data_IF_867982800458
#
_entry.id   IF_867982800458
#
_cell.length_a   1.000
_cell.length_b   1.000
_cell.length_c   1.000
_cell.angle_alpha   90.00
_cell.angle_beta   90.00
_cell.angle_gamma   90.00
#
_symmetry.space_group_name_H-M   'P 1'
#
loop_
_entity.id
_entity.type
_entity.pdbx_description
1 polymer ?
#
# COMPACT_ATOMS: atom_id res chain seq x y z
N UNK A 1 -38.11 36.40 -44.07
CA UNK A 1 -39.46 37.13 -44.57
C UNK A 1 -40.08 35.85 -45.26
N UNK A 2 -41.20 35.80 -45.54
CA UNK A 2 -42.01 34.65 -46.61
C UNK A 2 -41.59 33.21 -45.32
N UNK A 3 -42.75 32.72 -44.45
CA UNK A 3 -44.25 32.76 -44.10
C UNK A 3 -44.71 32.11 -45.49
N UNK A 4 -45.20 30.57 -45.48
CA UNK A 4 -46.18 29.68 -46.25
C UNK A 4 -46.97 29.38 -45.37
N UNK A 5 -48.29 29.81 -45.87
CA UNK A 5 -50.01 29.65 -45.48
C UNK A 5 -50.35 28.02 -45.50
N UNK A 6 -51.15 27.79 -44.44
CA UNK A 6 -52.14 26.70 -44.68
C UNK A 6 -53.15 26.28 -46.35
N UNK A 7 -53.72 24.82 -46.10
CA UNK A 7 -54.83 24.79 -45.33
C UNK A 7 -55.26 23.36 -45.31
N UNK A 8 -56.43 23.33 -43.66
CA UNK A 8 -57.63 22.53 -43.12
C UNK A 8 -57.63 21.57 -43.71
N UNK A 9 -58.28 21.05 -43.09
CA UNK A 9 -59.16 19.44 -43.06
C UNK A 9 -58.82 18.51 -42.73
N UNK A 10 -59.78 17.58 -41.68
CA UNK A 10 -61.04 17.58 -41.33
C UNK A 10 -60.94 16.94 -40.05
N UNK A 11 -62.07 17.84 -38.83
CA UNK A 11 -62.05 17.06 -37.54
C UNK A 11 -63.06 15.62 -38.27
N UNK A 12 -62.98 14.39 -37.18
CA UNK A 12 -63.72 13.67 -37.21
C UNK A 12 -63.38 13.46 -35.58
N UNK A 13 -64.70 13.79 -35.16
CA UNK A 13 -64.94 13.60 -33.62
C UNK A 13 -65.83 11.72 -33.89
N UNK A 14 -65.66 10.75 -32.95
CA UNK A 14 -66.17 10.14 -32.85
C UNK A 14 -66.19 9.19 -31.57
N UNK A 15 -67.46 9.97 -30.95
CA UNK A 15 -67.91 9.69 -29.63
C UNK A 15 -68.43 7.95 -30.10
N UNK A 16 -67.41 7.50 -29.10
CA UNK A 16 -67.86 5.83 -28.69
C UNK A 16 -68.69 5.85 -27.30
N UNK A 17 -69.39 5.11 -27.40
CA UNK A 17 -70.23 5.11 -25.70
C UNK A 17 -69.53 3.49 -25.42
N UNK A 18 -69.12 3.89 -24.08
CA UNK A 18 -68.81 2.43 -23.66
C UNK A 18 -69.19 1.71 -23.06
N UNK A 19 -70.37 0.96 -23.43
CA UNK A 19 -70.90 0.47 -22.66
C UNK A 19 -70.25 -1.21 -21.78
N UNK A 20 -70.48 -1.18 -20.28
CA UNK A 20 -69.24 -1.99 -19.73
C UNK A 20 -69.54 -3.69 -19.91
N UNK A 21 -68.13 -3.95 -19.87
CA UNK A 21 -68.26 -5.55 -18.72
C UNK A 21 -67.14 -5.05 -18.05
N UNK A 22 -67.29 -5.37 -16.62
CA UNK A 22 -66.16 -5.06 -15.79
C UNK A 22 -65.60 -6.46 -15.72
N UNK A 23 -64.31 -6.93 -16.24
CA UNK A 23 -63.56 -7.85 -15.73
C UNK A 23 -62.20 -7.12 -14.90
N UNK A 24 -62.60 -7.42 -13.32
CA UNK A 24 -61.71 -7.64 -12.55
C UNK A 24 -60.30 -8.16 -12.74
N UNK A 25 -58.95 -7.12 -13.20
CA UNK A 25 -58.01 -7.59 -13.15
C UNK A 25 -57.10 -7.98 -11.39
N UNK A 26 -56.85 -8.52 -11.02
CA UNK A 26 -56.16 -8.92 -9.76
C UNK A 26 -55.11 -8.54 -10.25
N UNK A 27 -54.77 -7.09 -9.78
CA UNK A 27 -53.37 -6.52 -10.05
C UNK A 27 -52.53 -7.40 -8.74
N UNK A 28 -50.96 -7.34 -9.23
CA UNK A 28 -50.27 -8.46 -8.11
C UNK A 28 -50.35 -7.50 -6.96
N UNK A 29 -50.22 -7.93 -5.99
CA UNK A 29 -50.21 -7.31 -4.76
C UNK A 29 -48.80 -6.55 -4.23
N UNK A 30 -49.22 -5.47 -4.13
CA UNK A 30 -48.72 -4.00 -3.92
C UNK A 30 -47.66 -4.65 -2.24
N UNK A 31 -46.43 -5.44 -2.50
CA UNK A 31 -45.71 -5.69 -1.33
C UNK A 31 -45.56 -4.19 -0.69
N UNK A 32 -45.62 -3.87 0.66
CA UNK A 32 -45.27 -2.95 1.52
C UNK A 32 -44.17 -2.57 1.29
N UNK A 33 -43.78 -1.33 1.03
CA UNK A 33 -41.75 -0.75 0.62
C UNK A 33 -41.01 -1.64 1.63
N UNK A 34 -40.22 -2.24 1.76
CA UNK A 34 -39.32 -3.34 2.10
C UNK A 34 -38.50 -1.89 2.72
N UNK A 35 -38.42 -1.28 4.29
CA UNK A 35 -37.24 -0.76 4.53
C UNK A 35 -35.91 -1.62 4.76
N UNK A 36 -35.39 -0.95 3.26
CA UNK A 36 -33.98 -1.65 3.69
C UNK A 36 -33.39 -0.83 4.31
N UNK A 37 -33.33 -1.31 5.76
CA UNK A 37 -31.97 -1.07 6.64
C UNK A 37 -30.63 -0.65 5.61
N UNK A 38 -29.90 0.45 6.04
CA UNK A 38 -28.44 0.00 5.69
C UNK A 38 -27.55 -0.57 6.43
N UNK A 39 -26.91 -1.25 4.93
CA UNK A 39 -25.84 -2.19 5.42
C UNK A 39 -25.15 -1.94 6.42
N UNK A 40 -25.56 -2.94 7.86
CA UNK A 40 -24.23 -2.66 8.49
C UNK A 40 -22.91 -2.87 8.65
N UNK A 41 -22.16 -1.50 8.51
CA UNK A 41 -20.92 -1.63 7.87
C UNK A 41 -19.96 -2.30 8.76
N UNK A 42 -19.29 -3.64 8.19
CA UNK A 42 -18.42 -4.49 8.60
C UNK A 42 -17.61 -4.10 9.66
N UNK A 43 -17.03 -5.30 10.32
CA UNK A 43 -15.83 -5.15 11.07
C UNK A 43 -14.27 -4.76 10.27
N UNK A 44 -14.77 -5.62 9.45
CA UNK A 44 -13.65 -6.01 7.87
C UNK A 44 -13.52 -4.34 7.68
N UNK A 45 -14.93 -3.58 7.04
CA UNK A 45 -15.24 -2.37 6.82
C UNK A 45 -14.38 -1.25 7.26
N UNK A 46 -14.60 -1.39 8.49
CA UNK A 46 -14.29 -0.26 9.67
C UNK A 46 -12.52 -0.40 9.83
N UNK A 47 -11.65 -1.77 9.60
CA UNK A 47 -10.45 -2.02 9.80
C UNK A 47 -9.57 -1.77 8.75
N UNK A 48 -11.07 -1.74 7.61
CA UNK A 48 -10.19 -0.94 6.45
C UNK A 48 -10.13 0.51 6.37
N UNK A 49 -11.39 1.10 7.00
CA UNK A 49 -11.24 2.54 6.66
C UNK A 49 -9.70 3.11 7.44
N UNK A 50 -9.40 2.21 8.41
CA UNK A 50 -8.23 2.35 9.78
C UNK A 50 -6.99 2.44 8.96
N UNK A 51 -7.21 1.43 7.62
CA UNK A 51 -5.97 1.22 6.85
C UNK A 51 -5.58 2.41 5.68
N UNK A 52 -6.90 2.83 5.09
CA UNK A 52 -6.95 3.98 4.44
C UNK A 52 -6.20 5.48 4.80
N UNK A 53 -7.04 5.64 6.17
CA UNK A 53 -6.56 6.82 7.28
C UNK A 53 -4.78 6.92 7.28
N UNK A 54 -4.13 5.32 7.92
CA UNK A 54 -2.52 5.61 7.55
C UNK A 54 -2.32 5.69 6.06
N UNK A 55 -3.05 5.46 5.06
CA UNK A 55 -2.76 5.42 3.69
C UNK A 55 -2.38 7.19 3.16
N UNK A 56 -3.76 7.81 4.23
CA UNK A 56 -3.40 9.38 4.12
C UNK A 56 -2.53 10.14 4.44
N UNK A 57 -1.70 9.51 5.93
CA UNK A 57 -1.14 9.99 6.36
C UNK A 57 0.61 9.71 6.03
N UNK A 58 0.52 8.39 5.19
CA UNK A 58 1.75 8.69 4.64
C UNK A 58 2.18 6.86 5.00
N UNK A 59 1.70 6.52 5.95
CA UNK A 59 2.02 5.17 6.80
C UNK A 59 1.57 3.63 5.94
N UNK A 60 2.15 3.94 4.97
CA UNK A 60 1.85 2.98 4.28
C UNK A 60 2.23 1.61 4.54
N UNK A 61 3.43 1.33 4.91
CA UNK A 61 3.44 0.39 5.84
C UNK A 61 2.63 -0.21 7.13
N UNK A 62 1.72 0.68 7.81
CA UNK A 62 1.44 0.41 8.87
C UNK A 62 -0.08 0.10 7.81
N UNK A 63 -0.87 0.69 6.68
CA UNK A 63 -1.57 0.58 6.04
C UNK A 63 -1.73 -1.04 5.40
N UNK A 64 -0.77 -1.35 4.88
CA UNK A 64 -0.14 -3.09 4.24
C UNK A 64 -0.12 -3.52 5.62
N UNK A 65 -0.09 -3.82 6.84
CA UNK A 65 0.16 -4.63 7.97
C UNK A 65 -1.89 -5.03 7.60
N UNK A 66 -2.53 -4.00 7.87
CA UNK A 66 -3.99 -3.39 8.36
C UNK A 66 -4.93 -4.15 7.50
N UNK A 67 -4.67 -3.72 5.93
CA UNK A 67 -5.04 -4.71 4.79
C UNK A 67 -4.96 -5.76 5.04
N UNK A 68 -3.64 -6.23 5.03
CA UNK A 68 -3.10 -7.68 5.10
C UNK A 68 -4.16 -8.77 5.91
N UNK A 69 -4.51 -7.64 7.77
CA UNK A 69 -5.49 -8.25 8.42
C UNK A 69 -6.65 -8.38 7.57
N UNK A 70 -7.38 -7.22 7.64
CA UNK A 70 -8.84 -7.34 6.77
C UNK A 70 -8.51 -8.17 6.01
N UNK A 71 -7.51 -8.47 4.74
CA UNK A 71 -7.59 -10.05 3.48
C UNK A 71 -7.83 -10.81 4.38
N UNK A 72 -7.01 -11.23 5.93
CA UNK A 72 -7.39 -13.05 6.33
C UNK A 72 -8.47 -13.15 6.95
N UNK A 73 -8.97 -12.35 7.44
CA UNK A 73 -10.78 -12.20 7.79
C UNK A 73 -11.84 -12.32 7.01
N UNK A 74 -11.66 -11.65 5.51
CA UNK A 74 -12.08 -11.14 4.61
C UNK A 74 -11.49 -11.35 3.09
N UNK A 75 -11.27 -12.68 2.88
CA UNK A 75 -10.55 -12.79 1.38
C UNK A 75 -11.09 -12.37 0.21
N UNK A 76 -10.51 -11.62 -0.70
CA UNK A 76 -10.99 -10.92 -1.57
C UNK A 76 -11.82 -9.67 -1.29
N UNK A 77 -11.37 -8.71 -0.04
CA UNK A 77 -12.62 -7.68 0.64
C UNK A 77 -11.82 -6.16 -0.85
N UNK A 78 -13.06 -5.71 -1.82
CA UNK A 78 -12.97 -5.40 -2.51
C UNK A 78 -11.86 -3.70 -2.43
N UNK A 79 -11.89 -3.49 -0.86
CA UNK A 79 -11.61 -2.22 -0.90
C UNK A 79 -9.75 -2.67 -0.79
N UNK A 80 -9.32 -4.08 -0.34
CA UNK A 80 -7.85 -3.99 -0.07
C UNK A 80 -7.43 -4.58 -1.36
N UNK A 81 -8.34 -5.09 -2.43
CA UNK A 81 -7.76 -5.99 -3.33
C UNK A 81 -7.53 -4.54 -4.58
N UNK A 82 -8.24 -3.26 -4.48
CA UNK A 82 -7.91 -2.15 -4.55
C UNK A 82 -6.46 -1.29 -4.35
N UNK A 83 -6.39 -1.06 -2.95
CA UNK A 83 -5.81 -0.22 -2.33
C UNK A 83 -4.18 -0.65 -1.90
N UNK A 84 -3.92 -2.11 -1.70
CA UNK A 84 -2.63 -2.83 -1.27
C UNK A 84 -1.68 -2.91 -2.50
N UNK A 85 -1.90 -2.68 -3.50
CA UNK A 85 -1.28 -2.57 -4.75
C UNK A 85 -0.45 -1.18 -4.76
N UNK A 86 -1.88 -0.35 -4.64
CA UNK A 86 -1.28 1.58 -4.23
C UNK A 86 -0.51 1.66 -3.52
N UNK A 87 -0.69 0.74 -1.73
CA UNK A 87 0.39 1.18 -0.93
C UNK A 87 1.37 0.47 -1.20
N UNK A 88 1.56 -0.62 -1.57
CA UNK A 88 3.38 -1.33 -2.37
C UNK A 88 4.19 -0.48 -3.03
N UNK A 89 3.27 0.45 -4.01
CA UNK A 89 3.76 1.17 -5.17
C UNK A 89 4.16 2.49 -4.48
N UNK A 90 3.65 3.26 -3.40
CA UNK A 90 4.12 4.46 -2.51
C UNK A 90 5.24 3.64 -1.92
N UNK A 91 4.94 2.81 -1.45
CA UNK A 91 5.90 2.43 -0.06
C UNK A 91 7.44 2.29 -1.18
N UNK A 92 7.29 1.35 -2.41
CA UNK A 92 8.37 2.00 -3.21
C UNK A 92 8.95 3.25 -3.31
N UNK A 93 8.03 4.41 -3.41
CA UNK A 93 8.11 5.73 -4.19
C UNK A 93 8.90 6.43 -2.60
N UNK A 94 8.84 5.94 -1.56
CA UNK A 94 9.24 6.35 -0.57
C UNK A 94 10.69 5.29 -0.58
N UNK A 95 11.12 4.39 -0.31
CA UNK A 95 12.46 4.49 -0.54
C UNK A 95 13.29 4.87 -1.76
N UNK A 96 12.60 5.00 -2.65
CA UNK A 96 13.52 5.72 -4.17
C UNK A 96 13.56 7.30 -3.54
N UNK A 97 12.51 8.12 -2.90
CA UNK A 97 12.64 9.26 -2.32
C UNK A 97 13.61 8.88 -1.34
N UNK A 98 14.17 8.69 -0.28
CA UNK A 98 14.91 8.37 0.41
C UNK A 98 16.37 8.21 0.37
N UNK A 99 16.30 7.33 -1.06
CA UNK A 99 17.64 7.09 -1.35
C UNK A 99 17.82 8.08 -2.47
N UNK A 100 17.29 9.05 -2.97
CA UNK A 100 17.45 10.34 -3.86
C UNK A 100 17.69 11.80 -3.13
N UNK A 101 17.81 11.42 -1.71
CA UNK A 101 17.86 12.30 -0.50
C UNK A 101 19.06 11.80 0.40
N UNK A 102 20.03 10.37 -0.36
CA UNK A 102 21.06 10.39 0.34
C UNK A 102 20.76 9.85 1.86
N UNK A 103 19.40 9.30 1.82
CA UNK A 103 19.17 8.57 3.33
C UNK A 103 19.02 7.19 3.38
N UNK A 104 20.15 6.55 3.32
CA UNK A 104 20.50 4.89 2.64
C UNK A 104 19.62 3.72 3.47
N UNK A 105 19.95 4.20 4.88
CA UNK A 105 18.95 3.01 5.89
C UNK A 105 17.24 3.57 5.69
N UNK A 106 16.65 4.59 5.57
CA UNK A 106 15.58 5.03 5.21
C UNK A 106 14.86 3.81 3.96
N UNK A 107 15.95 4.29 3.18
CA UNK A 107 15.62 3.65 1.62
C UNK A 107 15.87 2.59 1.91
N UNK A 108 16.39 1.32 2.46
CA UNK A 108 16.55 -0.03 2.53
C UNK A 108 15.49 -0.16 3.59
N UNK A 109 14.70 0.26 4.38
CA UNK A 109 13.95 0.11 5.27
C UNK A 109 12.35 -0.23 4.81
N UNK A 110 12.25 0.68 3.53
CA UNK A 110 11.16 1.01 2.56
C UNK A 110 10.85 -0.63 1.78
N UNK A 111 12.04 0.07 0.99
CA UNK A 111 11.73 -1.08 0.02
C UNK A 111 12.33 -2.84 0.81
N UNK A 112 12.83 -3.08 1.67
CA UNK A 112 12.67 -4.47 2.82
C UNK A 112 11.31 -4.69 3.06
N UNK A 113 10.25 -3.62 3.25
CA UNK A 113 8.70 -3.82 3.42
C UNK A 113 8.00 -3.91 2.37
N UNK A 114 8.27 -3.26 1.00
CA UNK A 114 8.03 -4.11 -0.42
C UNK A 114 8.31 -5.51 -0.39
N UNK A 115 9.47 -5.88 -0.22
CA UNK A 115 9.75 -7.32 -0.23
C UNK A 115 8.82 -8.26 0.70
N UNK A 116 8.60 -7.47 2.25
CA UNK A 116 7.73 -8.16 2.95
C UNK A 116 6.25 -8.49 2.75
N UNK A 117 5.99 -7.43 1.72
CA UNK A 117 3.82 -7.37 1.99
C UNK A 117 4.31 -8.35 -0.26
N UNK A 118 5.33 -8.03 -0.98
CA UNK A 118 5.17 -8.26 -2.14
C UNK A 118 4.27 -9.96 -2.86
N UNK A 119 4.49 -11.30 -1.43
CA UNK A 119 3.89 -12.18 -1.99
C UNK A 119 2.82 -12.13 -1.13
N UNK A 120 2.15 -10.98 -1.08
CA UNK A 120 0.61 -11.41 -0.16
C UNK A 120 -0.59 -11.74 -1.15
N UNK A 121 -1.30 -12.83 -0.68
CA UNK A 121 -2.52 -12.78 -1.80
C UNK A 121 -3.31 -11.46 -2.42
N UNK A 122 -3.90 -10.70 -1.62
CA UNK A 122 -4.09 -9.36 -2.07
C UNK A 122 -3.29 -9.01 -2.96
N UNK A 123 -1.41 -9.20 -3.60
CA UNK A 123 -1.07 -8.53 -4.80
C UNK A 123 -1.17 -9.56 -5.41
N UNK A 124 -2.04 -10.65 -5.67
CA UNK A 124 -1.89 -11.85 -6.81
C UNK A 124 -2.95 -11.49 -7.24
N UNK A 125 -2.51 -11.54 -8.67
CA UNK A 125 -2.39 -11.15 -10.64
C UNK A 125 -3.08 -9.77 -10.64
N UNK A 126 -2.17 -8.65 -10.17
CA UNK A 126 -1.85 -7.82 -10.24
C UNK A 126 -0.70 -7.38 -10.71
N UNK A 127 -0.06 -6.18 -11.69
CA UNK A 127 1.05 -5.90 -12.04
C UNK A 127 1.41 -4.86 -11.58
N UNK A 128 2.30 -4.86 -10.48
CA UNK A 128 3.38 -3.61 -10.21
C UNK A 128 3.97 -3.34 -10.98
N UNK A 129 4.44 -2.05 -11.26
CA UNK A 129 5.25 -1.30 -12.20
C UNK A 129 7.01 -1.53 -11.64
N UNK A 130 7.01 -2.67 -11.06
CA UNK A 130 8.84 -3.18 -10.62
C UNK A 130 8.33 -4.73 -10.38
N UNK A 131 9.55 -5.17 -10.02
CA UNK A 131 9.66 -6.64 -9.79
C UNK A 131 10.25 -6.75 -8.21
N UNK A 132 10.27 -7.78 -8.24
CA UNK A 132 11.03 -8.52 -6.97
C UNK A 132 12.77 -8.10 -7.08
N UNK A 133 13.05 -8.78 -8.28
CA UNK A 133 13.98 -8.73 -8.25
C UNK A 133 15.05 -7.31 -8.52
N UNK A 134 14.12 -5.84 -9.03
CA UNK A 134 14.93 -4.85 -8.57
C UNK A 134 14.43 -3.93 -7.52
N UNK A 135 13.71 -4.39 -6.49
CA UNK A 135 13.86 -4.15 -5.26
C UNK A 135 15.02 -4.86 -4.15
N UNK A 136 15.32 -6.06 -4.69
CA UNK A 136 16.38 -6.50 -4.09
C UNK A 136 17.67 -5.92 -4.38
N UNK A 137 18.24 -5.12 -5.86
CA UNK A 137 18.80 -4.98 -6.28
C UNK A 137 18.95 -3.50 -5.66
N UNK A 138 18.31 -2.90 -5.46
CA UNK A 138 17.92 -1.41 -4.91
C UNK A 138 18.38 -1.89 -3.36
N UNK A 139 18.35 -2.45 -2.27
CA UNK A 139 18.42 -3.19 -1.37
C UNK A 139 20.31 -3.20 -1.18
N UNK A 140 20.53 -4.10 -2.25
CA UNK A 140 22.06 -4.91 -2.78
C UNK A 140 22.84 -3.32 -2.52
N UNK A 141 22.55 -2.22 -3.21
CA UNK A 141 23.44 -1.43 -3.39
C UNK A 141 23.58 -0.18 -2.27
N UNK A 142 21.88 0.03 -1.19
CA UNK A 142 22.18 0.76 -0.14
C UNK A 142 23.21 -0.13 0.58
N UNK A 143 22.63 -1.47 1.02
CA UNK A 143 23.85 -2.55 1.56
C UNK A 143 25.49 -2.27 1.05
N UNK A 144 25.44 -2.00 0.15
CA UNK A 144 27.04 -1.84 -0.45
C UNK A 144 27.60 -0.86 -0.17
N UNK A 145 26.82 0.33 -0.70
CA UNK A 145 27.17 1.69 -0.10
C UNK A 145 27.66 1.86 1.53
N UNK A 146 26.37 1.54 2.50
CA UNK A 146 26.93 1.38 3.93
C UNK A 146 28.37 0.75 4.22
N UNK A 147 28.06 -0.91 3.76
CA UNK A 147 29.52 -1.35 3.83
C UNK A 147 30.62 -0.62 3.38
N UNK A 148 30.42 -0.29 2.65
CA UNK A 148 32.33 1.03 2.29
C UNK A 148 32.22 1.90 3.06
N UNK A 149 31.20 2.53 3.26
CA UNK A 149 30.83 3.82 4.20
C UNK A 149 32.04 3.19 5.81
N UNK A 150 31.27 2.21 5.83
CA UNK A 150 32.16 1.26 7.39
C UNK A 150 32.89 1.12 7.44
N UNK A 151 33.74 0.74 6.56
CA UNK A 151 35.18 0.21 6.02
C UNK A 151 36.00 1.48 5.95
N UNK A 152 35.17 2.73 5.16
CA UNK A 152 36.23 3.67 5.73
C UNK A 152 36.26 3.80 6.90
N UNK A 153 35.30 4.52 7.45
CA UNK A 153 35.10 4.81 9.01
C UNK A 153 36.32 3.79 10.07
N UNK A 154 36.07 2.35 9.85
CA UNK A 154 36.80 1.20 10.34
C UNK A 154 38.34 1.71 10.17
N UNK A 155 38.78 1.93 9.09
CA UNK A 155 40.47 2.09 8.53
C UNK A 155 40.48 3.34 8.99
N UNK A 156 39.94 4.52 9.48
CA UNK A 156 40.36 5.42 10.30
C UNK A 156 40.48 5.57 11.55
N UNK A 157 40.20 4.00 12.53
CA UNK A 157 39.84 3.83 13.82
C UNK A 157 38.89 4.22 14.15
N UNK A 158 37.79 4.62 13.47
CA UNK A 158 36.39 5.53 14.21
C UNK A 158 35.01 4.20 13.81
N UNK A 159 35.65 3.44 15.08
CA UNK A 159 34.58 2.44 15.56
C UNK A 159 33.83 2.33 15.50
N UNK A 160 33.42 3.54 16.67
CA UNK A 160 31.81 3.66 16.72
C UNK A 160 31.33 4.17 15.57
N UNK A 161 31.52 4.92 14.60
CA UNK A 161 31.25 5.07 13.59
C UNK A 161 30.64 4.42 12.37
N UNK A 162 32.00 3.15 12.40
CA UNK A 162 31.58 2.57 11.34
C UNK A 162 30.97 1.49 11.88
N UNK A 163 30.62 0.77 13.48
CA UNK A 163 29.63 0.16 13.51
C UNK A 163 28.14 0.60 13.72
N UNK A 164 27.55 2.14 14.05
CA UNK A 164 26.86 2.65 13.06
C UNK A 164 26.21 2.24 11.97
N UNK A 165 27.09 2.88 10.92
CA UNK A 165 26.87 2.49 9.83
C UNK A 165 26.46 0.73 9.09
N UNK A 166 27.42 -0.25 9.45
CA UNK A 166 26.91 -1.78 9.45
C UNK A 166 25.45 -2.01 10.00
N UNK A 167 25.40 -1.51 11.28
CA UNK A 167 23.93 -1.20 12.15
C UNK A 167 22.77 -0.92 11.19
N UNK A 168 23.15 0.09 10.96
CA UNK A 168 21.97 0.58 9.76
C UNK A 168 21.34 -0.51 8.20
N UNK A 169 22.19 -0.82 8.37
CA UNK A 169 22.24 -2.62 7.46
C UNK A 169 21.29 -3.68 7.73
N UNK A 170 21.55 -4.06 9.14
CA UNK A 170 20.68 -5.12 10.21
C UNK A 170 19.19 -4.77 10.26
N UNK A 171 19.37 -3.38 10.37
CA UNK A 171 18.13 -2.31 10.80
C UNK A 171 16.83 -2.93 9.69
N UNK A 172 17.14 -3.05 8.35
CA UNK A 172 16.25 -3.45 7.43
C UNK A 172 16.38 -5.36 6.84
N UNK A 173 18.03 -5.40 6.54
CA UNK A 173 18.21 -7.00 6.27
C UNK A 173 18.89 -7.33 7.70
N UNK A 174 17.94 -8.25 8.45
CA UNK A 174 18.48 -8.73 10.05
C UNK A 174 19.64 -9.70 9.74
N UNK A 175 19.68 -10.43 8.21
CA UNK A 175 20.50 -11.58 7.97
C UNK A 175 21.73 -11.48 7.34
N UNK A 176 21.91 -10.01 7.25
CA UNK A 176 23.31 -9.86 6.35
C UNK A 176 24.56 -9.97 7.04
N UNK A 177 25.05 -11.52 6.46
CA UNK A 177 25.74 -11.89 7.07
C UNK A 177 27.45 -11.00 7.54
N UNK A 178 27.48 -10.32 6.69
CA UNK A 178 28.95 -9.50 6.27
C UNK A 178 29.09 -8.29 7.54
N UNK A 179 28.11 -7.54 7.14
CA UNK A 179 27.38 -6.21 8.37
C UNK A 179 27.32 -6.87 9.64
N UNK A 180 26.70 -7.96 10.26
CA UNK A 180 26.76 -8.60 11.40
C UNK A 180 28.36 -9.31 11.80
N UNK A 181 28.77 -9.52 11.10
CA UNK A 181 30.49 -9.99 10.84
C UNK A 181 31.49 -8.73 11.66
N UNK A 182 31.23 -7.68 10.77
CA UNK A 182 31.84 -6.24 10.88
C UNK A 182 31.74 -6.27 12.30
N UNK A 183 30.18 -5.46 12.25
CA UNK A 183 29.35 -4.88 13.90
C UNK A 183 30.38 -6.06 14.69
N UNK A 184 30.14 -7.18 15.00
CA UNK A 184 30.66 -8.49 16.14
C UNK A 184 32.50 -7.89 16.03
N UNK A 185 33.51 -7.50 14.34
CA UNK A 185 34.53 -7.39 15.17
C UNK A 185 35.25 -6.53 15.42
N UNK A 186 34.54 -4.51 15.18
CA UNK A 186 34.72 -3.70 15.55
C UNK A 186 34.19 -3.53 17.00
N UNK A 187 33.53 -4.30 17.55
CA UNK A 187 32.97 -3.96 18.68
C UNK A 187 33.41 -4.83 19.55
N UNK A 188 34.16 -5.80 19.41
CA UNK A 188 35.23 -6.56 20.13
C UNK A 188 36.80 -5.62 20.48
N UNK A 189 37.11 -5.00 19.48
CA UNK A 189 37.83 -3.87 19.08
C UNK A 189 37.93 -2.94 20.09
N UNK A 190 36.56 -2.19 19.82
CA UNK A 190 36.27 -0.98 20.64
C UNK A 190 36.57 -1.25 22.29
N UNK A 191 36.04 -2.36 22.45
CA UNK A 191 35.47 -2.55 24.20
C UNK A 191 37.39 -3.29 24.05
N UNK A 192 38.15 -3.50 23.54
CA UNK A 192 39.57 -3.77 24.00
C UNK A 192 40.63 -2.78 23.89
N UNK A 193 40.05 -1.36 22.94
CA UNK A 193 40.65 -0.34 23.21
C UNK A 193 40.05 0.28 24.83
N UNK A 194 38.71 0.35 24.65
CA UNK A 194 38.45 1.04 26.20
C UNK A 194 39.00 0.23 27.73
N UNK A 195 39.74 -0.93 27.08
CA UNK A 195 40.64 -1.70 28.15
C UNK A 195 41.74 -1.13 28.56
N UNK A 196 42.42 -0.42 27.43
CA UNK A 196 44.15 -0.19 27.55
C UNK A 196 44.60 0.91 27.76
N UNK A 197 43.27 1.88 27.90
CA UNK A 197 43.42 3.87 28.06
C UNK A 197 43.69 3.52 26.76
N UNK A 198 43.85 5.25 26.43
CA UNK A 198 44.46 6.11 25.84
C UNK A 198 45.61 6.03 25.58
N UNK A 199 47.02 5.56 24.53
CA UNK A 199 48.17 5.80 24.56
C UNK A 199 48.42 7.02 25.12
N UNK A 200 49.23 7.42 25.95
CA UNK A 200 50.12 8.55 26.41
C UNK A 200 50.57 9.43 25.55
#
# INVERSE_FOLDING_TARGET
MRRGILPLAQAVLVLLLVAGCAHRVDGPASMPPQSIKPPAVSAADLAFAEGETEMQRGNYERALEMFAAVWKESPGHPGVSKDFPEALSALKTRGDDAFRHGKLEEAGRHWAGVLRFASHPAEKGRHLPFTKSEIRASIDRVSSSLMEKGLIEYRKGNLDAAIALWKSILAYDPSHVEAAGSVRTATTQLENLKKIGPAK
#
